data_IF_993423769025
#
_entry.id   IF_993423769025
#
_cell.length_a   1.000
_cell.length_b   1.000
_cell.length_c   1.000
_cell.angle_alpha   90.00
_cell.angle_beta   90.00
_cell.angle_gamma   90.00
#
_symmetry.space_group_name_H-M   'P 1'
#
loop_
_entity.id
_entity.type
_entity.pdbx_description
1 polymer ?
#
# COMPACT_ATOMS: atom_id res chain seq x y z
N UNK A 1 29.81 -29.74 6.70
CA UNK A 1 30.68 -28.68 7.30
C UNK A 1 29.42 -28.29 8.09
N UNK A 2 29.48 -27.19 8.90
CA UNK A 2 28.15 -26.48 9.27
C UNK A 2 28.48 -25.51 8.33
N UNK A 3 27.58 -24.94 8.05
CA UNK A 3 27.62 -23.59 7.14
C UNK A 3 26.69 -22.77 8.35
N UNK A 4 27.83 -22.02 8.55
CA UNK A 4 27.03 -20.74 9.36
C UNK A 4 26.74 -18.98 8.45
N UNK A 5 25.74 -18.21 8.73
CA UNK A 5 25.46 -17.88 8.07
C UNK A 5 26.39 -16.13 8.07
N UNK A 6 26.57 -15.17 7.61
CA UNK A 6 26.94 -14.11 7.38
C UNK A 6 27.08 -13.31 8.78
N UNK A 7 25.64 -13.35 9.51
CA UNK A 7 25.25 -12.47 10.17
C UNK A 7 26.05 -13.18 11.54
N UNK A 8 25.74 -14.95 11.98
CA UNK A 8 26.46 -15.69 12.71
C UNK A 8 27.89 -14.79 12.72
N UNK A 9 28.70 -14.65 11.97
CA UNK A 9 30.27 -15.09 11.21
C UNK A 9 30.61 -13.30 11.80
N UNK A 10 29.59 -12.46 11.52
CA UNK A 10 29.75 -10.74 12.11
C UNK A 10 29.66 -10.69 13.76
N UNK A 11 28.57 -11.46 14.17
CA UNK A 11 28.56 -11.69 15.37
C UNK A 11 29.75 -12.09 16.20
N UNK A 12 30.40 -13.06 15.65
CA UNK A 12 31.58 -13.44 16.03
C UNK A 12 32.98 -12.59 16.22
N UNK A 13 33.26 -12.22 14.83
CA UNK A 13 34.33 -10.94 14.57
C UNK A 13 34.05 -9.75 15.26
N UNK A 14 32.71 -9.66 15.95
CA UNK A 14 32.17 -8.23 16.85
C UNK A 14 32.58 -8.62 18.50
N UNK A 15 32.33 -10.16 18.86
CA UNK A 15 33.02 -10.49 19.98
C UNK A 15 31.21 -10.55 20.93
N UNK A 16 30.44 -10.52 19.93
CA UNK A 16 28.88 -10.34 20.50
C UNK A 16 28.11 -12.32 20.87
N UNK A 17 29.43 -13.67 20.22
CA UNK A 17 28.80 -15.01 20.54
C UNK A 17 28.89 -14.80 22.11
N UNK A 18 27.88 -15.95 22.68
CA UNK A 18 27.94 -16.28 23.76
C UNK A 18 29.66 -17.20 23.78
N UNK A 19 30.19 -17.03 24.82
CA UNK A 19 31.45 -17.75 25.24
C UNK A 19 31.34 -19.52 24.66
N UNK A 20 30.25 -20.06 24.94
CA UNK A 20 30.16 -21.62 24.51
C UNK A 20 29.95 -21.74 23.36
N UNK A 21 29.33 -20.92 22.23
CA UNK A 21 28.76 -20.67 20.66
C UNK A 21 30.38 -20.24 20.27
N UNK A 22 30.90 -19.46 20.99
CA UNK A 22 32.61 -19.26 20.32
C UNK A 22 33.19 -20.34 20.28
N UNK A 23 33.56 -21.10 21.57
CA UNK A 23 34.64 -22.25 21.64
C UNK A 23 33.95 -23.23 19.94
N UNK A 24 33.02 -23.58 19.79
CA UNK A 24 32.56 -24.63 19.01
C UNK A 24 33.33 -23.89 17.96
N UNK A 25 32.29 -22.88 17.40
CA UNK A 25 32.81 -21.89 16.01
C UNK A 25 34.47 -22.20 16.26
N UNK A 26 35.10 -21.56 16.91
CA UNK A 26 36.51 -21.70 16.72
C UNK A 26 37.22 -22.93 16.89
N UNK A 27 36.57 -23.93 16.60
CA UNK A 27 36.71 -25.46 16.57
C UNK A 27 36.87 -25.47 15.27
N UNK A 28 35.47 -25.29 14.56
CA UNK A 28 35.35 -25.71 13.14
C UNK A 28 35.90 -25.07 12.49
N UNK A 29 36.41 -23.03 12.74
CA UNK A 29 37.05 -22.31 12.35
C UNK A 29 38.38 -22.92 11.73
N UNK A 30 38.75 -23.49 12.75
CA UNK A 30 40.25 -24.20 12.58
C UNK A 30 40.86 -25.58 11.49
N UNK A 31 39.51 -25.80 11.16
CA UNK A 31 39.29 -27.06 10.14
C UNK A 31 38.57 -26.52 9.08
N UNK A 32 38.02 -25.65 8.59
CA UNK A 32 37.36 -25.08 7.85
C UNK A 32 38.59 -24.04 6.79
N UNK A 33 38.97 -24.23 5.79
CA UNK A 33 39.71 -22.79 5.33
C UNK A 33 38.56 -22.07 4.50
N UNK A 34 37.66 -22.34 4.34
CA UNK A 34 36.90 -21.68 3.35
C UNK A 34 35.92 -20.47 4.40
N UNK A 35 35.35 -20.77 5.56
CA UNK A 35 34.81 -20.45 7.19
C UNK A 35 36.31 -19.56 7.82
N UNK A 36 37.84 -19.68 7.39
CA UNK A 36 38.39 -18.62 7.81
C UNK A 36 39.08 -17.44 6.72
N UNK A 37 38.70 -17.38 5.13
CA UNK A 37 39.06 -16.87 4.19
C UNK A 37 37.26 -15.92 4.46
N UNK A 38 36.30 -16.31 4.91
CA UNK A 38 35.47 -16.03 5.17
C UNK A 38 35.32 -14.67 6.23
N UNK A 39 35.76 -15.42 7.87
CA UNK A 39 36.06 -14.29 8.60
C UNK A 39 36.99 -13.35 8.30
N UNK A 40 38.17 -13.45 7.93
CA UNK A 40 39.10 -12.67 7.67
C UNK A 40 38.49 -11.35 6.57
N UNK A 41 38.01 -11.86 5.48
CA UNK A 41 37.01 -10.75 4.76
C UNK A 41 36.52 -10.14 5.47
N UNK A 42 35.93 -9.95 6.67
CA UNK A 42 34.81 -9.33 8.06
C UNK A 42 35.37 -8.57 8.63
N UNK A 43 36.85 -9.35 9.27
CA UNK A 43 37.95 -8.31 9.90
C UNK A 43 38.60 -7.13 9.04
N UNK A 44 39.25 -7.57 8.14
CA UNK A 44 39.18 -6.35 7.31
C UNK A 44 38.77 -5.55 6.48
N UNK A 45 37.17 -5.95 6.07
CA UNK A 45 36.08 -4.96 5.90
C UNK A 45 36.17 -4.25 7.12
N UNK A 46 35.79 -4.67 8.22
CA UNK A 46 35.75 -3.62 9.58
C UNK A 46 36.83 -2.74 10.22
N UNK A 47 37.92 -3.37 9.84
CA UNK A 47 39.29 -2.42 10.04
C UNK A 47 39.64 -1.39 8.83
N UNK A 48 38.98 -1.81 7.49
CA UNK A 48 39.09 -0.55 6.47
C UNK A 48 37.76 -0.01 6.56
N UNK A 49 36.99 -0.42 7.03
CA UNK A 49 35.61 0.87 7.85
C UNK A 49 36.27 2.07 8.93
N UNK A 50 36.93 1.42 10.32
CA UNK A 50 37.40 1.89 11.37
C UNK A 50 37.99 2.96 10.76
N UNK A 51 39.09 2.31 9.91
CA UNK A 51 40.46 3.35 9.27
C UNK A 51 39.86 4.62 8.27
N UNK A 52 38.44 4.32 7.63
CA UNK A 52 37.90 5.15 6.71
C UNK A 52 36.80 6.26 7.34
N UNK A 53 36.38 5.80 9.07
CA UNK A 53 35.00 6.01 9.56
C UNK A 53 36.00 6.28 11.36
N UNK A 54 37.34 6.83 10.93
CA UNK A 54 38.02 7.53 12.27
C UNK A 54 36.76 8.55 12.98
N UNK A 55 37.21 8.35 14.18
CA UNK A 55 36.37 9.46 15.34
C UNK A 55 35.85 10.53 14.54
N UNK A 56 34.55 10.25 13.87
CA UNK A 56 34.40 11.69 13.39
C UNK A 56 33.97 12.34 14.58
N UNK A 57 34.45 13.95 14.12
CA UNK A 57 33.91 15.10 15.54
C UNK A 57 32.75 15.04 15.06
N UNK A 58 32.40 15.02 14.22
CA UNK A 58 30.82 14.93 13.88
C UNK A 58 29.77 13.87 15.02
N UNK A 59 30.47 12.86 15.27
CA UNK A 59 29.71 11.81 16.41
C UNK A 59 29.84 11.64 17.41
N UNK A 60 31.23 12.50 17.78
CA UNK A 60 30.86 13.94 19.20
C UNK A 60 30.24 14.22 19.37
N UNK A 61 29.98 15.64 18.56
CA UNK A 61 29.51 16.38 18.86
C UNK A 61 27.43 15.61 18.68
N UNK A 62 27.41 14.91 18.00
CA UNK A 62 26.06 14.38 17.64
C UNK A 62 25.69 13.75 19.25
N UNK A 63 26.61 12.68 20.17
CA UNK A 63 26.61 12.48 20.85
C UNK A 63 26.28 13.19 22.13
N UNK A 64 27.38 14.11 22.21
CA UNK A 64 27.02 15.45 22.99
C UNK A 64 25.44 16.13 23.26
N UNK A 65 25.20 16.13 22.18
CA UNK A 65 24.02 16.80 21.28
C UNK A 65 22.57 15.27 21.74
N UNK A 66 22.85 14.48 21.51
CA UNK A 66 22.19 13.44 22.03
C UNK A 66 22.12 13.51 23.59
N UNK A 67 23.31 13.24 24.25
CA UNK A 67 22.97 13.38 25.82
C UNK A 67 22.85 14.45 26.27
N UNK A 68 22.62 15.63 25.81
CA UNK A 68 22.35 16.99 26.29
C UNK A 68 20.66 16.72 26.42
N UNK A 69 20.11 16.04 25.35
CA UNK A 69 18.72 15.94 24.72
C UNK A 69 18.06 14.79 25.62
N UNK A 70 18.67 13.78 26.28
CA UNK A 70 18.64 12.87 26.92
C UNK A 70 17.38 12.96 27.87
N UNK A 71 17.31 13.73 28.78
CA UNK A 71 16.96 14.42 30.01
C UNK A 71 15.21 15.18 29.92
N UNK A 72 15.47 15.37 28.20
CA UNK A 72 14.06 16.24 28.14
C UNK A 72 13.27 15.39 27.14
N UNK A 73 13.99 14.44 26.83
CA UNK A 73 12.97 13.76 25.54
C UNK A 73 13.07 12.40 25.48
N UNK A 74 14.03 11.29 26.61
CA UNK A 74 14.25 10.11 27.19
C UNK A 74 13.96 10.27 28.72
N UNK A 75 12.12 10.25 28.73
CA UNK A 75 12.29 10.12 30.42
C UNK A 75 12.37 8.64 30.35
N UNK A 76 13.03 8.10 30.09
CA UNK A 76 13.09 6.09 30.27
C UNK A 76 12.54 5.74 31.92
N UNK A 77 11.04 5.44 32.11
CA UNK A 77 11.09 4.70 33.36
C UNK A 77 11.51 3.57 33.31
N UNK A 78 12.33 3.30 33.89
CA UNK A 78 12.94 1.83 34.33
C UNK A 78 11.57 1.24 35.05
N UNK A 79 10.43 0.47 33.67
CA UNK A 79 10.13 -0.49 34.70
C UNK A 79 10.62 -1.65 35.06
N UNK A 80 10.47 -2.47 36.41
CA UNK A 80 11.45 -3.91 36.06
C UNK A 80 10.74 -5.12 34.79
N UNK A 81 11.22 -5.44 34.40
CA UNK A 81 11.37 -6.84 33.35
C UNK A 81 10.56 -8.09 34.35
N UNK A 82 9.02 -7.77 34.29
CA UNK A 82 8.29 -8.96 34.57
C UNK A 82 7.86 -9.78 33.40
N UNK A 83 7.58 -11.23 33.47
CA UNK A 83 6.87 -11.89 33.00
C UNK A 83 5.59 -11.42 32.41
N UNK A 84 4.98 -10.74 33.19
CA UNK A 84 3.93 -10.40 32.92
C UNK A 84 3.95 -8.98 31.90
N UNK A 85 5.05 -8.53 32.44
CA UNK A 85 5.10 -7.30 30.78
C UNK A 85 5.36 -7.86 29.93
N UNK A 86 6.14 -8.63 29.41
CA UNK A 86 6.51 -9.76 28.41
C UNK A 86 5.06 -10.09 27.63
N UNK A 87 4.18 -10.52 28.27
CA UNK A 87 2.97 -11.13 28.45
C UNK A 87 1.92 -10.30 27.31
N UNK A 88 2.33 -8.95 28.48
CA UNK A 88 1.29 -7.74 27.49
C UNK A 88 1.57 -7.13 26.64
N UNK A 89 3.21 -7.07 25.75
CA UNK A 89 3.78 -6.48 24.91
C UNK A 89 3.50 -7.61 24.12
N UNK A 90 3.50 -9.04 24.00
CA UNK A 90 3.41 -9.66 22.95
C UNK A 90 1.94 -9.70 22.50
N UNK A 91 0.74 -9.09 23.50
CA UNK A 91 -0.65 -9.32 23.19
C UNK A 91 -1.00 -8.29 21.98
N UNK A 92 -0.11 -6.88 22.52
CA UNK A 92 0.02 -5.93 21.83
C UNK A 92 0.33 -5.72 20.14
N UNK A 93 1.66 -6.82 20.43
CA UNK A 93 1.99 -6.70 19.05
C UNK A 93 1.01 -7.79 18.25
N UNK A 94 0.73 -9.10 18.72
CA UNK A 94 -0.35 -9.74 18.02
C UNK A 94 -1.71 -9.12 17.76
N UNK A 95 -1.89 -8.15 18.59
CA UNK A 95 -3.57 -7.26 18.56
C UNK A 95 -2.92 -6.15 17.26
N UNK A 96 -1.84 -5.89 16.91
CA UNK A 96 -1.51 -4.91 16.25
C UNK A 96 -1.40 -5.55 14.58
N UNK A 97 -0.55 -6.65 15.05
CA UNK A 97 -0.62 -7.69 13.66
C UNK A 97 -1.92 -8.19 13.27
N UNK A 98 -2.75 -8.52 14.40
CA UNK A 98 -3.79 -8.78 13.89
C UNK A 98 -4.89 -7.95 13.25
N UNK A 99 -4.91 -6.96 13.96
CA UNK A 99 -5.61 -5.20 13.13
C UNK A 99 -4.69 -5.03 11.65
N UNK A 100 -3.58 -5.31 11.50
CA UNK A 100 -3.10 -4.90 10.18
C UNK A 100 -3.02 -5.91 9.38
N UNK A 101 -3.66 -7.56 9.90
CA UNK A 101 -3.29 -8.39 8.90
C UNK A 101 -5.31 -8.80 8.52
N UNK A 102 -5.79 -7.87 9.29
CA UNK A 102 -7.45 -8.04 9.04
C UNK A 102 -7.51 -7.89 7.58
N UNK A 103 -8.23 -8.47 6.87
CA UNK A 103 -8.66 -7.63 5.72
C UNK A 103 -9.90 -7.39 5.78
N UNK A 104 -9.93 -5.71 5.67
CA UNK A 104 -10.88 -5.15 6.20
C UNK A 104 -12.02 -5.32 4.96
N UNK A 105 -13.29 -6.46 5.52
CA UNK A 105 -14.25 -6.96 4.83
C UNK A 105 -14.80 -5.39 4.06
N UNK A 106 -14.76 -4.18 3.92
CA UNK A 106 -15.04 -3.13 3.95
C UNK A 106 -14.43 -2.73 2.06
N UNK A 107 -12.75 -3.32 2.27
CA UNK A 107 -12.12 -3.13 1.08
C UNK A 107 -12.73 -4.31 -0.55
N UNK A 108 -12.35 -5.51 0.57
CA UNK A 108 -13.48 -6.58 -0.56
C UNK A 108 -14.87 -6.31 -0.99
N UNK A 109 -15.46 -5.50 -0.08
CA UNK A 109 -16.92 -5.34 -0.53
C UNK A 109 -16.73 -4.25 -1.55
N UNK A 110 -16.23 -3.20 -1.22
CA UNK A 110 -16.05 -1.90 -2.64
C UNK A 110 -14.85 -2.71 -3.69
N UNK A 111 -13.90 -3.27 -3.84
CA UNK A 111 -13.94 -4.15 -5.13
C UNK A 111 -14.69 -5.40 -5.91
N UNK A 112 -15.36 -5.90 -4.93
CA UNK A 112 -16.66 -6.68 -5.35
C UNK A 112 -17.42 -5.28 -6.39
N UNK A 113 -17.61 -4.65 -5.30
CA UNK A 113 -18.87 -3.68 -5.96
C UNK A 113 -18.72 -2.91 -7.19
N UNK A 114 -17.65 -2.70 -7.52
CA UNK A 114 -16.48 -1.65 -8.53
C UNK A 114 -16.17 -2.80 -9.58
N UNK A 115 -16.35 -3.88 -9.55
CA UNK A 115 -15.88 -4.47 -10.80
C UNK A 115 -17.44 -4.75 -12.10
N UNK A 116 -16.79 -3.49 -12.53
CA UNK A 116 -17.86 -2.95 -13.99
C UNK A 116 -16.96 -3.69 -15.56
N UNK A 117 -17.53 -3.67 -16.54
CA UNK A 117 -17.22 -3.97 -17.74
C UNK A 117 -17.26 -2.87 -18.61
N UNK A 118 -16.39 -2.83 -19.51
CA UNK A 118 -16.72 -1.43 -20.47
C UNK A 118 -17.58 -2.20 -21.94
N UNK A 119 -18.84 -1.99 -21.95
CA UNK A 119 -19.38 -2.43 -23.08
C UNK A 119 -18.90 -1.92 -24.57
N UNK A 120 -18.37 -2.53 -25.60
CA UNK A 120 -17.77 -1.69 -26.74
C UNK A 120 -18.58 -1.55 -27.76
N UNK A 121 -19.03 -0.52 -27.62
CA UNK A 121 -20.54 0.43 -28.51
C UNK A 121 -19.68 0.06 -29.88
N UNK A 122 -20.02 -1.48 -30.49
CA UNK A 122 -19.99 -1.44 -32.01
C UNK A 122 -20.52 -0.43 -32.86
N UNK A 123 -21.73 0.49 -32.44
CA UNK A 123 -22.73 0.99 -32.97
C UNK A 123 -21.99 2.42 -33.46
N UNK A 124 -21.94 2.84 -34.81
CA UNK A 124 -21.54 4.29 -35.38
C UNK A 124 -19.40 4.15 -35.46
N UNK A 125 -19.56 4.53 -37.04
CA UNK A 125 -17.72 4.45 -37.40
C UNK A 125 -17.28 5.49 -37.09
N UNK A 126 -17.60 6.33 -36.09
CA UNK A 126 -16.65 7.98 -35.78
C UNK A 126 -15.73 7.52 -34.73
N UNK A 127 -14.40 8.98 -35.03
CA UNK A 127 -12.88 8.51 -34.04
C UNK A 127 -13.23 8.07 -32.36
N UNK A 128 -14.43 8.67 -32.04
CA UNK A 128 -14.63 8.37 -30.72
C UNK A 128 -15.28 6.98 -30.39
N UNK A 129 -15.82 6.56 -31.18
CA UNK A 129 -16.28 5.05 -30.97
C UNK A 129 -15.14 3.57 -31.17
N UNK A 130 -14.31 4.28 -32.31
CA UNK A 130 -13.39 3.56 -31.85
C UNK A 130 -12.02 3.56 -30.97
N UNK A 131 -12.29 4.79 -30.56
CA UNK A 131 -11.34 4.89 -28.67
C UNK A 131 -11.71 4.39 -27.90
N UNK A 132 -13.49 4.18 -27.84
CA UNK A 132 -14.13 3.80 -27.05
C UNK A 132 -13.70 2.22 -27.01
N UNK A 133 -14.07 1.69 -28.39
CA UNK A 133 -14.27 0.47 -28.79
C UNK A 133 -12.51 0.06 -28.18
N UNK A 134 -11.06 0.29 -28.17
CA UNK A 134 -9.70 0.71 -28.30
C UNK A 134 -9.57 -0.02 -26.57
N UNK A 135 -10.27 1.38 -25.61
CA UNK A 135 -10.06 1.30 -24.20
C UNK A 135 -11.24 0.00 -23.98
N UNK A 136 -11.62 -0.14 -24.04
CA UNK A 136 -12.44 -1.77 -23.37
C UNK A 136 -11.73 -2.29 -23.61
N UNK A 137 -10.88 -2.86 -24.88
CA UNK A 137 -10.01 -3.84 -24.49
C UNK A 137 -9.16 -3.79 -23.33
N UNK A 138 -8.44 -2.86 -22.89
CA UNK A 138 -7.99 -2.97 -21.90
C UNK A 138 -8.43 -2.32 -20.41
N UNK A 139 -9.39 -1.68 -20.57
CA UNK A 139 -10.36 -1.81 -19.36
C UNK A 139 -11.23 -3.02 -18.76
N UNK A 140 -11.35 -3.94 -19.74
CA UNK A 140 -12.17 -5.37 -19.42
C UNK A 140 -11.02 -6.61 -18.94
N UNK A 141 -9.74 -5.90 -19.47
CA UNK A 141 -8.55 -6.49 -18.96
C UNK A 141 -8.12 -6.14 -17.72
N UNK A 142 -8.48 -5.48 -16.99
CA UNK A 142 -8.67 -4.39 -16.05
C UNK A 142 -6.84 -4.06 -15.98
N UNK A 143 -6.46 -3.42 -16.92
CA UNK A 143 -5.49 -2.60 -17.44
C UNK A 143 -5.66 -1.31 -17.44
N UNK A 144 -6.09 -0.89 -16.12
CA UNK A 144 -6.33 0.33 -16.00
C UNK A 144 -5.36 1.56 -16.78
N UNK A 145 -3.97 1.31 -16.55
CA UNK A 145 -2.95 2.08 -17.13
C UNK A 145 -2.91 2.42 -18.45
N UNK A 146 -3.29 1.63 -19.34
CA UNK A 146 -3.51 1.53 -20.47
C UNK A 146 -4.92 2.12 -21.27
N UNK A 147 -5.72 1.39 -20.21
CA UNK A 147 -6.97 2.26 -20.96
C UNK A 147 -7.15 3.72 -20.73
N UNK A 148 -6.89 4.06 -19.35
CA UNK A 148 -6.62 5.98 -19.08
C UNK A 148 -6.18 6.35 -20.35
N UNK A 149 -5.05 6.16 -21.01
CA UNK A 149 -4.99 7.69 -22.21
C UNK A 149 -5.78 7.29 -23.26
N UNK A 150 -6.08 6.23 -23.22
CA UNK A 150 -6.95 6.15 -24.60
C UNK A 150 -8.40 6.88 -24.62
N UNK A 151 -9.06 6.50 -22.94
CA UNK A 151 -9.90 7.24 -22.12
C UNK A 151 -10.25 8.55 -22.67
N UNK A 152 -8.70 9.12 -22.12
CA UNK A 152 -8.07 10.61 -22.59
C UNK A 152 -8.63 11.31 -23.69
N UNK A 153 -8.18 10.77 -24.65
CA UNK A 153 -8.09 11.04 -25.97
C UNK A 153 -9.89 11.02 -26.29
N UNK A 154 -10.55 10.04 -25.94
CA UNK A 154 -11.88 9.91 -26.19
C UNK A 154 -12.70 11.08 -25.56
N UNK A 155 -12.79 11.34 -24.17
CA UNK A 155 -12.84 12.38 -23.79
C UNK A 155 -12.43 13.62 -24.48
N UNK A 156 -11.77 13.94 -25.03
CA UNK A 156 -10.99 15.36 -26.07
C UNK A 156 -11.64 15.04 -27.00
N UNK A 157 -11.88 14.15 -27.82
CA UNK A 157 -12.75 14.49 -28.93
C UNK A 157 -14.03 14.74 -28.95
N UNK A 158 -14.69 14.44 -28.10
CA UNK A 158 -15.74 14.60 -27.31
C UNK A 158 -15.98 14.67 -25.60
N UNK A 159 -15.80 16.06 -25.49
CA UNK A 159 -16.26 16.33 -24.00
C UNK A 159 -17.58 16.04 -23.18
N UNK A 160 -18.44 16.06 -23.84
CA UNK A 160 -19.94 15.50 -23.40
C UNK A 160 -20.48 14.11 -22.94
N UNK A 161 -19.31 13.46 -23.97
CA UNK A 161 -19.34 11.70 -23.90
C UNK A 161 -19.55 11.07 -22.85
N UNK A 162 -20.93 10.85 -22.31
CA UNK A 162 -21.51 10.19 -20.97
C UNK A 162 -20.16 9.27 -20.25
N UNK A 163 -20.08 8.39 -21.62
CA UNK A 163 -19.59 6.75 -21.31
C UNK A 163 -18.08 6.97 -21.47
N UNK A 164 -17.57 7.73 -22.03
CA UNK A 164 -16.16 8.02 -21.92
C UNK A 164 -16.09 9.20 -20.62
N UNK A 165 -16.24 9.73 -20.59
CA UNK A 165 -16.12 10.20 -19.00
C UNK A 165 -16.53 9.32 -17.63
N UNK A 166 -17.31 8.67 -17.96
CA UNK A 166 -17.66 7.59 -16.87
C UNK A 166 -16.46 6.34 -16.70
N UNK A 167 -16.15 5.74 -17.83
CA UNK A 167 -14.71 5.01 -17.97
C UNK A 167 -13.63 5.61 -17.52
N UNK A 168 -13.32 6.59 -18.02
CA UNK A 168 -12.01 7.57 -17.88
C UNK A 168 -12.41 7.78 -16.36
N UNK A 169 -13.23 8.27 -15.50
CA UNK A 169 -13.18 7.99 -14.21
C UNK A 169 -13.19 7.03 -13.56
N UNK A 170 -13.35 5.72 -13.76
CA UNK A 170 -13.13 4.61 -13.00
C UNK A 170 -11.65 4.11 -13.25
N UNK A 171 -11.33 4.15 -14.61
CA UNK A 171 -10.14 4.17 -14.78
C UNK A 171 -9.19 4.70 -13.97
N UNK A 172 -9.15 6.33 -13.86
CA UNK A 172 -8.26 7.09 -13.01
C UNK A 172 -8.23 6.98 -11.80
N UNK A 173 -9.64 6.35 -11.56
CA UNK A 173 -9.81 6.14 -9.52
C UNK A 173 -8.56 4.44 -9.58
N UNK A 174 -8.87 3.80 -10.45
CA UNK A 174 -8.14 2.54 -10.53
C UNK A 174 -6.58 2.81 -10.27
N UNK A 175 -5.97 3.49 -10.80
CA UNK A 175 -4.83 4.30 -10.85
C UNK A 175 -4.73 5.31 -10.07
N UNK A 176 -5.43 5.49 -9.16
CA UNK A 176 -5.18 6.79 -7.52
C UNK A 176 -5.63 7.84 -7.89
N UNK A 177 -6.06 8.26 -9.33
CA UNK A 177 -6.51 9.61 -9.48
C UNK A 177 -8.20 10.42 -8.79
N UNK A 178 -8.02 9.50 -7.75
CA UNK A 178 -9.28 9.61 -7.47
C UNK A 178 -9.90 11.06 -7.17
N UNK A 179 -9.50 12.44 -7.35
CA UNK A 179 -10.30 13.76 -7.57
C UNK A 179 -10.77 13.78 -9.35
N UNK A 180 -9.44 13.44 -9.85
CA UNK A 180 -10.11 13.70 -11.31
C UNK A 180 -11.07 12.68 -11.34
N UNK A 181 -11.34 11.26 -11.46
CA UNK A 181 -12.74 10.49 -11.25
C UNK A 181 -13.73 11.23 -10.46
N UNK A 182 -13.70 11.87 -9.64
CA UNK A 182 -15.00 11.97 -8.80
C UNK A 182 -15.37 12.98 -10.10
N UNK A 183 -14.35 14.18 -10.70
CA UNK A 183 -14.92 15.24 -11.47
C UNK A 183 -15.65 14.91 -12.91
N UNK A 184 -15.20 13.65 -13.60
CA UNK A 184 -15.81 13.44 -13.97
C UNK A 184 -16.94 12.32 -14.13
N UNK A 185 -17.15 11.61 -13.03
CA UNK A 185 -18.36 11.22 -12.93
C UNK A 185 -19.38 12.29 -11.90
N UNK A 186 -19.05 13.66 -11.62
CA UNK A 186 -19.75 14.79 -11.32
C UNK A 186 -20.88 15.51 -12.64
N UNK A 187 -19.73 15.53 -13.46
CA UNK A 187 -20.11 15.46 -15.29
C UNK A 187 -21.28 14.45 -15.60
N UNK A 188 -21.12 13.34 -15.32
CA UNK A 188 -22.01 11.89 -15.26
C UNK A 188 -23.15 12.08 -15.23
N UNK A 189 -22.93 12.45 -14.03
CA UNK A 189 -24.19 13.03 -12.86
C UNK A 189 -24.88 13.99 -12.81
N UNK A 190 -24.27 15.11 -13.49
CA UNK A 190 -25.08 16.22 -13.99
C UNK A 190 -25.85 16.40 -15.59
N UNK A 191 -25.62 14.84 -15.74
CA UNK A 191 -26.62 14.53 -17.54
C UNK A 191 -27.93 13.84 -16.87
N UNK A 192 -28.77 13.70 -18.45
CA UNK A 192 -29.72 13.01 -17.96
C UNK A 192 -29.96 11.51 -18.25
N UNK A 193 -28.50 10.99 -18.33
CA UNK A 193 -29.05 9.67 -19.19
C UNK A 193 -28.75 8.65 -17.59
N UNK A 194 -29.49 7.28 -17.49
CA UNK A 194 -29.46 6.66 -16.69
C UNK A 194 -28.40 5.97 -16.09
N UNK A 195 -26.96 6.34 -16.21
CA UNK A 195 -25.67 6.23 -16.27
C UNK A 195 -25.09 7.38 -15.31
N UNK A 196 -26.44 8.35 -14.75
CA UNK A 196 -25.84 9.18 -13.54
C UNK A 196 -26.15 8.64 -12.39
N UNK A 197 -27.01 7.40 -11.87
CA UNK A 197 -27.03 6.60 -11.06
C UNK A 197 -25.32 5.87 -10.89
N UNK A 198 -25.06 5.35 -11.89
CA UNK A 198 -23.73 4.39 -12.25
C UNK A 198 -22.34 5.29 -11.83
N UNK A 199 -22.68 7.08 -11.70
CA UNK A 199 -21.88 7.81 -11.69
C UNK A 199 -21.82 8.13 -10.20
N UNK A 200 -23.20 7.93 -9.34
CA UNK A 200 -23.47 8.41 -8.16
C UNK A 200 -23.30 7.16 -7.42
N UNK A 201 -22.98 5.88 -7.63
CA UNK A 201 -22.77 4.80 -7.00
C UNK A 201 -21.09 4.94 -6.68
N UNK A 202 -20.25 5.20 -7.63
CA UNK A 202 -19.02 5.18 -7.79
C UNK A 202 -18.36 6.62 -7.18
N UNK A 203 -19.26 7.33 -7.34
CA UNK A 203 -18.76 8.33 -6.50
C UNK A 203 -19.09 8.24 -4.74
N UNK A 204 -20.37 7.13 -4.38
CA UNK A 204 -20.45 6.48 -3.19
C UNK A 204 -19.09 5.86 -2.70
N UNK A 205 -19.14 5.20 -3.68
CA UNK A 205 -17.75 3.91 -3.29
C UNK A 205 -16.24 4.71 -3.16
N UNK A 206 -16.08 5.62 -3.66
CA UNK A 206 -14.74 6.36 -3.68
C UNK A 206 -14.61 6.84 -2.40
N UNK A 207 -15.68 7.35 -1.54
CA UNK A 207 -16.31 8.01 -0.51
C UNK A 207 -15.84 7.11 0.61
N UNK A 208 -16.45 5.62 0.41
CA UNK A 208 -16.80 4.52 1.27
C UNK A 208 -15.25 4.14 1.53
N UNK A 209 -14.05 4.16 0.56
CA UNK A 209 -12.80 3.65 0.70
C UNK A 209 -11.69 4.19 1.56
N UNK A 210 -12.64 6.24 1.60
CA UNK A 210 -11.78 6.94 2.07
C UNK A 210 -12.14 7.05 3.38
N UNK A 211 -12.88 6.21 4.08
CA UNK A 211 -13.96 5.82 4.97
C UNK A 211 -14.81 7.23 5.39
N UNK A 212 -14.95 8.44 4.36
CA UNK A 212 -16.04 9.22 4.51
C UNK A 212 -17.76 8.63 4.17
N UNK A 213 -17.87 8.27 5.07
CA UNK A 213 -19.29 7.72 5.56
C UNK A 213 -20.54 8.78 5.10
N UNK A 214 -20.05 9.84 5.95
CA UNK A 214 -20.96 11.21 5.60
C UNK A 214 -21.03 10.87 3.95
N UNK A 215 -20.30 11.28 3.15
CA UNK A 215 -19.98 11.86 1.54
C UNK A 215 -20.78 10.28 1.31
N UNK A 216 -20.22 9.26 1.29
CA UNK A 216 -20.67 7.94 0.88
C UNK A 216 -22.13 7.90 1.07
N UNK A 217 -22.89 7.98 2.01
CA UNK A 217 -24.59 8.31 2.36
C UNK A 217 -25.19 9.03 1.31
N UNK A 218 -24.88 10.44 1.48
CA UNK A 218 -24.98 11.43 0.87
C UNK A 218 -25.38 11.23 -0.91
N UNK A 219 -24.20 10.19 -1.34
CA UNK A 219 -24.12 9.73 -2.36
C UNK A 219 -24.86 8.49 -3.23
N UNK A 220 -25.11 7.83 -1.86
CA UNK A 220 -26.33 6.73 -2.30
C UNK A 220 -27.81 7.18 -2.23
N UNK A 221 -28.15 8.13 -1.45
CA UNK A 221 -29.38 8.59 -1.73
C UNK A 221 -29.81 8.82 -2.46
N UNK A 222 -29.10 9.42 -3.33
CA UNK A 222 -29.36 9.91 -4.92
C UNK A 222 -29.28 8.80 -5.77
N UNK A 223 -29.43 7.65 -5.51
CA UNK A 223 -29.48 6.26 -6.07
C UNK A 223 -30.61 6.41 -5.93
N UNK A 224 -32.22 5.98 -6.81
CA UNK A 224 -33.82 5.87 -6.74
C UNK A 224 -33.82 4.16 -6.36
N UNK A 225 -34.94 4.31 -5.45
CA UNK A 225 -35.23 2.73 -5.24
C UNK A 225 -35.81 2.24 -7.03
N UNK A 226 -35.53 0.72 -6.84
CA UNK A 226 -36.02 0.41 -8.19
C UNK A 226 -34.91 0.39 -9.30
N UNK A 227 -33.77 1.38 -9.23
CA UNK A 227 -33.11 1.27 -10.26
C UNK A 227 -31.66 -0.11 -10.13
N UNK A 228 -31.51 -0.17 -11.67
CA UNK A 228 -30.50 -1.38 -11.44
C UNK A 228 -29.86 -1.60 -10.46
N UNK A 229 -29.37 -0.64 -9.87
CA UNK A 229 -28.20 0.06 -8.35
C UNK A 229 -28.78 -0.26 -7.15
N UNK A 230 -30.18 -0.25 -7.18
CA UNK A 230 -30.57 -0.14 -6.25
C UNK A 230 -30.28 -1.71 -4.75
N UNK A 231 -29.82 -2.64 -5.12
CA UNK A 231 -29.52 -3.50 -4.76
C UNK A 231 -28.08 -3.11 -4.49
N UNK A 232 -27.44 -3.06 -5.00
CA UNK A 232 -25.53 -2.52 -4.81
C UNK A 232 -25.48 -1.60 -3.82
N UNK A 233 -26.46 -0.68 -4.22
CA UNK A 233 -26.37 0.82 -3.40
C UNK A 233 -26.67 0.34 -1.57
N UNK A 234 -28.38 -0.62 -1.27
CA UNK A 234 -27.89 -0.95 -0.36
C UNK A 234 -27.38 -2.08 0.44
N UNK A 235 -26.48 -3.09 -0.14
CA UNK A 235 -25.32 -3.67 -0.04
C UNK A 235 -24.25 -3.12 0.42
N UNK A 236 -23.59 -2.25 0.26
CA UNK A 236 -23.03 -1.00 0.10
C UNK A 236 -23.61 0.13 1.42
N UNK A 237 -24.28 0.75 1.73
CA UNK A 237 -24.91 1.02 2.45
C UNK A 237 -24.53 0.43 4.24
N UNK A 238 -24.66 -1.15 3.98
CA UNK A 238 -24.75 -1.77 5.13
C UNK A 238 -23.77 -2.26 5.56
N UNK A 239 -22.22 -2.02 5.16
CA UNK A 239 -21.05 -2.40 4.96
C UNK A 239 -20.59 -0.78 6.14
N UNK A 240 -21.13 0.06 5.60
CA UNK A 240 -21.01 1.41 6.44
C UNK A 240 -21.46 1.73 7.79
N UNK A 241 -22.17 1.15 8.06
CA UNK A 241 -22.65 0.67 9.85
C UNK A 241 -20.90 0.55 10.24
#
# INVERSE_FOLDING_TARGET
>A
MATYDREYIIRYVDGELPEEESRWFETDLRQDPALQAEVALYRELKESLRQRLAPDASASGLRATLTSLRPQYFRSRIVPFTRWVAGVAAAAVIGIVSVLLWPSSRQDTIDRLSRTEMIGTAERGNNTDTLLQKAAVYFNRQDFSHALPVLDQAVRADTSNQLALFYRGVAAWKTGGTAAARADWQKVYAGESLMRYDAAFYMALSYAAENDRPAALQWLSRIPEGSSLSAKAKELNAKLE
#
